data_IF_284382776372
#
_entry.id   IF_284382776372
#
_cell.length_a   1.000
_cell.length_b   1.000
_cell.length_c   1.000
_cell.angle_alpha   90.00
_cell.angle_beta   90.00
_cell.angle_gamma   90.00
#
_symmetry.space_group_name_H-M   'P 1'
#
loop_
_entity.id
_entity.type
_entity.pdbx_description
1 polymer ?
#
# COMPACT_ATOMS: atom_id res chain seq x y z
N UNK A 1 17.45 -0.68 17.76
CA UNK A 1 17.58 -1.12 16.49
C UNK A 1 16.25 -0.93 15.57
N UNK A 2 16.99 -0.05 14.59
CA UNK A 2 15.91 0.86 14.10
C UNK A 2 15.62 -0.17 12.28
N UNK A 3 14.85 -0.78 12.14
CA UNK A 3 14.85 -1.45 11.23
C UNK A 3 14.78 -0.74 10.10
N UNK A 4 15.63 -0.37 9.34
CA UNK A 4 15.41 0.52 8.06
C UNK A 4 13.96 -0.21 6.96
N UNK A 5 12.96 0.24 7.17
CA UNK A 5 12.03 -0.12 6.25
C UNK A 5 11.99 0.69 5.35
N UNK A 6 12.46 -0.32 4.33
CA UNK A 6 12.24 0.06 2.83
C UNK A 6 10.97 0.34 2.73
N UNK A 7 10.61 1.67 2.20
CA UNK A 7 9.02 1.73 2.34
C UNK A 7 8.62 1.42 0.61
N UNK A 8 8.53 0.26 0.25
CA UNK A 8 7.78 -0.64 -0.79
C UNK A 8 6.94 -0.07 -1.26
N UNK A 9 6.91 0.99 -2.26
CA UNK A 9 5.66 2.08 -2.80
C UNK A 9 5.46 1.11 -4.10
N UNK A 10 4.57 0.33 -4.09
CA UNK A 10 3.70 -0.36 -5.01
C UNK A 10 2.95 0.15 -5.83
N UNK A 11 2.92 -0.18 -6.74
CA UNK A 11 1.92 0.62 -7.61
C UNK A 11 -0.05 -0.51 -7.25
N UNK A 12 -0.87 0.29 -7.61
CA UNK A 12 -2.44 -0.41 -6.52
C UNK A 12 -2.68 -1.68 -7.71
N UNK A 13 -2.08 -2.01 -8.29
CA UNK A 13 -2.35 -3.62 -8.94
C UNK A 13 -0.87 -4.55 -8.72
N UNK A 14 0.04 -3.60 -8.07
CA UNK A 14 0.74 -5.00 -7.74
C UNK A 14 1.06 -5.19 -5.97
N UNK A 15 0.20 -4.25 -5.25
CA UNK A 15 -0.27 -4.16 -3.45
C UNK A 15 -1.50 -5.65 -4.11
N UNK A 16 -2.33 -5.40 -5.09
CA UNK A 16 -3.43 -6.14 -5.29
C UNK A 16 -3.16 -7.54 -5.60
N UNK A 17 -2.02 -7.59 -5.99
CA UNK A 17 -1.24 -9.03 -6.42
C UNK A 17 -0.75 -9.76 -5.05
N UNK A 18 -0.17 -8.72 -4.83
CA UNK A 18 0.70 -9.32 -3.08
C UNK A 18 0.05 -9.48 -2.59
N UNK A 19 -1.34 -8.51 -2.00
CA UNK A 19 -2.16 -8.91 -1.02
C UNK A 19 -3.16 -10.08 -1.34
N UNK A 20 -3.25 -10.84 -2.68
CA UNK A 20 -4.10 -11.59 -3.29
C UNK A 20 -5.64 -11.16 -2.81
N UNK A 21 -5.76 -9.75 -3.63
CA UNK A 21 -7.32 -9.08 -3.28
C UNK A 21 -7.43 -9.03 -4.59
N UNK A 22 -8.79 -8.23 -4.67
CA UNK A 22 -9.04 -7.35 -6.04
C UNK A 22 -8.39 -5.89 -5.89
N UNK A 23 -8.29 -5.08 -7.30
CA UNK A 23 -7.77 -4.13 -6.89
C UNK A 23 -8.63 -2.59 -6.35
N UNK A 24 -10.05 -3.14 -6.72
CA UNK A 24 -11.24 -2.41 -6.27
C UNK A 24 -11.39 -2.66 -4.74
N UNK A 25 -10.83 -3.12 -3.47
CA UNK A 25 -10.20 -3.74 -2.88
C UNK A 25 -9.44 -2.64 -2.04
N UNK A 26 -7.87 -2.68 -2.89
CA UNK A 26 -7.35 -1.64 -2.75
C UNK A 26 -7.66 -0.15 -2.43
N UNK A 27 -8.49 0.57 -3.66
CA UNK A 27 -9.26 1.67 -3.82
C UNK A 27 -9.75 1.60 -2.02
N UNK A 28 -10.52 0.62 -1.94
CA UNK A 28 -11.63 0.65 -0.81
C UNK A 28 -10.70 1.19 0.47
N UNK A 29 -9.78 0.39 0.56
CA UNK A 29 -8.86 0.38 1.89
C UNK A 29 -7.91 1.59 2.03
N UNK A 30 -7.58 1.97 0.77
CA UNK A 30 -7.41 3.42 0.98
C UNK A 30 -8.37 4.30 1.10
N UNK A 31 -9.22 4.53 0.39
CA UNK A 31 -10.47 5.53 0.76
C UNK A 31 -10.63 5.48 2.43
N UNK A 32 -11.13 4.26 3.00
CA UNK A 32 -11.26 3.66 4.29
C UNK A 32 -10.05 4.45 5.19
N UNK A 33 -8.81 4.79 4.72
CA UNK A 33 -7.47 5.17 5.60
C UNK A 33 -6.69 3.92 6.45
N UNK A 34 -7.22 2.68 6.07
CA UNK A 34 -6.98 1.21 6.27
C UNK A 34 -5.25 0.76 5.31
N UNK A 35 -4.90 1.71 4.44
CA UNK A 35 -3.78 0.93 3.82
C UNK A 35 -3.62 2.66 3.45
N UNK A 36 -1.75 2.48 3.64
CA UNK A 36 -1.17 3.47 4.02
C UNK A 36 -0.71 3.53 2.77
N UNK A 37 -0.63 4.86 2.12
CA UNK A 37 -1.08 5.40 0.81
C UNK A 37 -0.45 6.74 0.39
N UNK A 38 0.16 6.99 -0.85
CA UNK A 38 1.17 8.88 -1.14
C UNK A 38 0.80 9.06 -2.53
N UNK A 39 0.15 10.47 -1.81
CA UNK A 39 0.09 10.26 -3.46
C UNK A 39 1.15 11.45 -4.76
N UNK A 40 1.90 11.07 -5.77
CA UNK A 40 3.20 11.39 -6.03
C UNK A 40 2.33 12.01 -7.63
N UNK A 41 1.90 13.12 -7.52
CA UNK A 41 1.21 13.51 -8.92
C UNK A 41 0.19 13.19 -9.38
N UNK A 42 -0.48 12.32 -10.05
CA UNK A 42 -1.89 11.92 -10.32
C UNK A 42 -1.08 9.86 -10.24
N UNK A 43 -0.43 9.50 -9.51
CA UNK A 43 -0.28 8.18 -9.66
C UNK A 43 -0.33 8.07 -7.98
N UNK A 44 -0.71 6.87 -8.23
CA UNK A 44 -1.29 6.25 -6.28
C UNK A 44 -0.07 5.53 -5.99
N UNK A 45 0.54 5.69 -4.61
CA UNK A 45 1.73 4.62 -4.45
C UNK A 45 1.53 4.00 -2.99
N UNK A 46 1.15 2.98 -2.96
CA UNK A 46 0.71 2.25 -1.85
C UNK A 46 1.92 1.91 -1.00
N UNK A 47 1.93 2.05 0.73
CA UNK A 47 3.42 1.48 1.29
C UNK A 47 2.91 0.46 1.95
N UNK A 48 2.92 -0.89 1.31
CA UNK A 48 2.91 -2.10 1.62
C UNK A 48 3.73 -2.07 2.65
N UNK A 49 5.31 -2.12 2.82
CA UNK A 49 5.91 -2.15 4.34
C UNK A 49 5.26 -1.80 5.59
N UNK A 50 4.76 -0.14 5.37
CA UNK A 50 3.95 0.02 6.48
C UNK A 50 2.85 -0.56 7.21
N UNK A 51 1.95 -0.84 5.73
CA UNK A 51 0.14 -1.89 6.01
C UNK A 51 1.00 -3.58 6.96
N UNK A 52 2.05 -4.11 6.26
CA UNK A 52 2.46 -5.39 6.81
C UNK A 52 3.28 -5.22 8.18
N UNK A 53 3.90 -4.13 8.74
CA UNK A 53 4.64 -4.15 9.81
C UNK A 53 3.61 -4.06 10.81
N UNK A 54 2.08 -3.50 10.51
CA UNK A 54 1.05 -2.99 11.62
C UNK A 54 -0.11 -4.58 11.94
N UNK A 55 0.45 -5.47 11.01
CA UNK A 55 -0.61 -7.14 10.95
C UNK A 55 -0.10 -7.87 11.57
#
# INVERSE_FOLDING_TARGET
MAALVLHDFVSPKRAAEQLDVNRETIYRLCARGELPHVRVGSVLRIDLGAYLARS
#
